data_IF_212783606722
#
_entry.id   IF_212783606722
#
_cell.length_a   1.000
_cell.length_b   1.000
_cell.length_c   1.000
_cell.angle_alpha   90.00
_cell.angle_beta   90.00
_cell.angle_gamma   90.00
#
_symmetry.space_group_name_H-M   'P 1'
#
loop_
_entity.id
_entity.type
_entity.pdbx_description
1 polymer ?
#
# COMPACT_ATOMS: atom_id res chain seq x y z
N UNK A 1 -14.28 41.26 -7.02
CA UNK A 1 -14.74 39.92 -7.88
C UNK A 1 -13.94 39.23 -6.93
N UNK A 2 -14.76 38.73 -5.61
CA UNK A 2 -15.06 37.85 -4.25
C UNK A 2 -15.79 36.92 -4.61
N UNK A 3 -17.37 37.35 -5.15
CA UNK A 3 -18.23 35.57 -5.50
C UNK A 3 -18.09 34.92 -6.20
N UNK A 4 -17.13 34.74 -7.61
CA UNK A 4 -16.73 33.77 -8.54
C UNK A 4 -16.04 33.09 -7.52
N UNK A 5 -14.89 33.19 -6.41
CA UNK A 5 -14.38 32.87 -5.99
C UNK A 5 -14.70 31.62 -5.09
N UNK A 6 -16.08 32.39 -4.49
CA UNK A 6 -16.39 31.89 -3.32
C UNK A 6 -17.14 30.43 -4.13
N UNK A 7 -17.99 30.98 -5.24
CA UNK A 7 -18.66 30.11 -5.80
C UNK A 7 -18.01 28.84 -6.15
N UNK A 8 -16.33 28.83 -6.88
CA UNK A 8 -15.58 28.05 -7.34
C UNK A 8 -15.30 26.90 -5.79
N UNK A 9 -15.15 27.18 -4.84
CA UNK A 9 -14.70 26.91 -3.94
C UNK A 9 -15.95 25.71 -3.31
N UNK A 10 -17.16 26.38 -3.34
CA UNK A 10 -18.47 25.66 -3.34
C UNK A 10 -18.63 24.32 -3.96
N UNK A 11 -18.49 24.86 -5.36
CA UNK A 11 -18.71 23.80 -6.37
C UNK A 11 -17.18 22.16 -6.05
N UNK A 12 -16.16 22.75 -5.96
CA UNK A 12 -15.47 22.15 -5.40
C UNK A 12 -15.30 21.30 -4.05
N UNK A 13 -15.74 21.93 -3.34
CA UNK A 13 -16.07 21.00 -2.06
C UNK A 13 -17.21 19.94 -2.42
N UNK A 14 -18.14 20.80 -3.25
CA UNK A 14 -19.50 19.31 -3.37
C UNK A 14 -18.87 18.12 -4.52
N UNK A 15 -17.90 18.43 -5.36
CA UNK A 15 -17.42 17.19 -6.08
C UNK A 15 -16.58 16.56 -5.12
N UNK A 16 -15.77 17.03 -4.16
CA UNK A 16 -14.97 16.33 -3.55
C UNK A 16 -15.89 15.57 -2.64
N UNK A 17 -16.86 15.45 -2.01
CA UNK A 17 -17.56 15.07 -1.14
C UNK A 17 -18.51 13.94 -2.17
N UNK A 18 -19.04 13.95 -2.86
CA UNK A 18 -19.11 13.15 -3.95
C UNK A 18 -18.59 12.04 -3.99
N UNK A 19 -17.02 12.55 -4.50
CA UNK A 19 -16.11 11.73 -4.87
C UNK A 19 -15.50 10.32 -3.77
N UNK A 20 -15.74 11.46 -2.30
CA UNK A 20 -15.72 10.71 -0.70
C UNK A 20 -16.68 9.72 -1.26
N UNK A 21 -17.89 10.02 -1.11
CA UNK A 21 -19.15 9.09 -0.79
C UNK A 21 -19.26 8.12 -1.62
N UNK A 22 -18.48 8.23 -3.08
CA UNK A 22 -18.40 6.95 -4.24
C UNK A 22 -17.71 6.40 -3.51
N UNK A 23 -15.37 6.21 -3.32
CA UNK A 23 -14.88 5.76 -2.84
C UNK A 23 -15.62 5.03 -1.22
N UNK A 24 -16.18 5.40 -0.73
CA UNK A 24 -16.20 5.15 0.98
C UNK A 24 -17.65 4.19 0.42
N UNK A 25 -18.82 3.95 -0.84
CA UNK A 25 -19.57 2.92 -1.25
C UNK A 25 -18.26 1.77 -1.81
N UNK A 26 -17.60 2.11 -2.67
CA UNK A 26 -16.67 1.14 -3.06
C UNK A 26 -15.62 0.55 -2.03
N UNK A 27 -15.49 1.04 -0.92
CA UNK A 27 -14.44 0.48 0.13
C UNK A 27 -15.69 -0.48 0.67
N UNK A 28 -17.14 -0.30 0.87
CA UNK A 28 -18.04 -1.16 1.67
C UNK A 28 -17.75 -2.37 0.34
N UNK A 29 -18.13 -2.08 -0.37
CA UNK A 29 -18.44 -3.15 -1.29
C UNK A 29 -16.98 -3.88 -1.48
N UNK A 30 -15.99 -4.29 -0.98
CA UNK A 30 -14.32 -4.16 -0.80
C UNK A 30 -13.14 -3.92 -1.82
N UNK A 31 -13.61 -2.94 -2.15
CA UNK A 31 -12.17 -2.26 -3.00
C UNK A 31 -11.22 -1.60 -2.18
N UNK A 32 -10.23 -2.17 -2.25
CA UNK A 32 -9.22 -1.46 -1.63
C UNK A 32 -8.67 -0.33 -1.37
N UNK A 33 -8.61 0.03 -3.13
CA UNK A 33 -8.42 0.85 -3.92
C UNK A 33 -6.74 1.47 -3.78
N UNK A 34 -5.97 2.08 -4.41
CA UNK A 34 -4.67 2.04 -4.54
C UNK A 34 -3.57 1.56 -5.54
N UNK A 35 -2.52 2.00 -5.63
CA UNK A 35 -1.49 0.95 -6.06
C UNK A 35 -1.58 -0.80 -5.66
N UNK A 36 -1.88 -1.63 -6.77
CA UNK A 36 -1.69 -3.06 -6.43
C UNK A 36 0.29 -3.23 -6.21
N UNK A 37 0.12 -4.07 -5.13
CA UNK A 37 1.57 -4.85 -4.71
C UNK A 37 2.09 -5.43 -5.96
N UNK A 38 3.20 -5.05 -6.06
CA UNK A 38 4.15 -5.92 -7.36
C UNK A 38 4.72 -7.01 -6.91
N UNK A 39 4.45 -7.58 -5.66
CA UNK A 39 4.94 -8.70 -5.16
C UNK A 39 3.37 -9.75 -5.30
N UNK A 40 3.75 -10.70 -5.32
CA UNK A 40 2.37 -11.57 -5.24
C UNK A 40 2.37 -12.44 -3.90
N UNK A 41 1.16 -12.67 -2.88
CA UNK A 41 1.33 -13.22 -1.67
C UNK A 41 2.37 -13.93 -1.35
N UNK A 42 2.57 -15.14 -2.39
CA UNK A 42 3.03 -16.36 -2.24
C UNK A 42 4.66 -15.67 -2.15
N UNK A 43 4.94 -14.98 -3.32
CA UNK A 43 6.38 -14.33 -3.44
C UNK A 43 6.73 -13.70 -1.68
N UNK A 44 5.61 -12.70 -1.27
CA UNK A 44 5.99 -12.30 -0.35
C UNK A 44 5.99 -13.46 0.97
N UNK A 45 5.73 -14.52 1.37
CA UNK A 45 5.88 -15.43 2.06
C UNK A 45 7.25 -15.85 1.98
N UNK A 46 7.61 -16.31 0.82
CA UNK A 46 9.17 -16.65 0.39
C UNK A 46 10.18 -15.96 0.61
N UNK A 47 9.61 -14.64 0.48
CA UNK A 47 10.76 -13.67 0.77
C UNK A 47 11.02 -13.34 2.25
N UNK A 48 9.75 -13.61 3.07
CA UNK A 48 10.22 -13.75 4.63
C UNK A 48 10.69 -15.05 4.85
N UNK A 49 10.18 -15.91 4.48
CA UNK A 49 10.90 -17.46 5.21
C UNK A 49 12.27 -17.48 4.46
N UNK A 50 12.79 -17.02 3.44
CA UNK A 50 14.29 -16.90 3.14
C UNK A 50 15.09 -16.03 3.88
N UNK A 51 14.67 -15.37 4.38
CA UNK A 51 15.29 -13.94 5.54
C UNK A 51 15.14 -14.63 6.58
N UNK A 52 14.21 -15.73 7.29
CA UNK A 52 14.38 -15.75 8.33
C UNK A 52 14.69 -17.15 8.58
N UNK A 53 15.34 -18.02 7.68
CA UNK A 53 16.18 -18.95 7.74
C UNK A 53 17.49 -18.71 7.31
N UNK A 54 17.80 -17.17 7.27
CA UNK A 54 19.25 -17.24 6.35
C UNK A 54 20.05 -17.59 5.17
N UNK A 55 19.00 -18.58 4.31
CA UNK A 55 19.61 -18.91 3.51
C UNK A 55 20.01 -18.00 2.10
N UNK A 56 19.44 -16.74 2.30
CA UNK A 56 19.91 -16.12 1.21
C UNK A 56 20.39 -14.45 2.27
N UNK A 57 22.02 -14.07 1.73
CA UNK A 57 22.26 -12.78 2.49
C UNK A 57 21.62 -11.73 2.13
N UNK A 58 20.50 -11.72 2.76
CA UNK A 58 20.02 -10.27 3.11
C UNK A 58 19.25 -9.61 2.20
N UNK A 59 18.14 -7.95 2.21
CA UNK A 59 17.76 -7.24 1.58
C UNK A 59 18.10 -7.32 0.12
N UNK A 60 19.58 -7.77 0.21
CA UNK A 60 20.16 -7.02 -1.11
C UNK A 60 20.08 -8.26 -2.24
N UNK A 61 20.23 -9.29 -1.68
CA UNK A 61 20.60 -10.17 -2.58
C UNK A 61 18.73 -10.50 -3.18
N UNK A 62 17.78 -10.43 -2.69
CA UNK A 62 16.49 -10.57 -3.14
C UNK A 62 15.75 -9.41 -4.24
N UNK A 63 16.89 -8.37 -4.26
CA UNK A 63 16.17 -7.18 -5.43
C UNK A 63 16.48 -7.63 -6.84
N UNK A 64 17.83 -8.50 -6.68
CA UNK A 64 17.89 -9.44 -8.15
C UNK A 64 17.12 -10.02 -8.30
N UNK A 65 16.79 -11.05 -7.59
CA UNK A 65 16.19 -12.15 -7.84
C UNK A 65 14.88 -11.84 -8.29
N UNK A 66 14.01 -10.86 -7.53
CA UNK A 66 12.99 -10.90 -7.66
C UNK A 66 12.46 -9.60 -8.62
N UNK A 67 13.37 -8.74 -8.96
CA UNK A 67 13.46 -7.46 -9.72
C UNK A 67 12.85 -6.49 -9.58
N UNK A 68 12.99 -6.31 -7.84
CA UNK A 68 12.58 -4.93 -6.79
C UNK A 68 13.63 -4.28 -5.97
N UNK A 69 13.04 -3.63 -5.97
CA UNK A 69 14.58 -2.43 -5.09
C UNK A 69 14.34 -2.67 -3.59
N UNK A 70 15.44 -2.90 -3.36
CA UNK A 70 15.77 -2.98 -1.86
C UNK A 70 14.94 -2.89 -0.74
N UNK A 71 14.54 -1.73 -0.81
CA UNK A 71 13.83 -1.14 0.15
C UNK A 71 11.87 -1.36 0.01
N UNK A 72 11.69 -2.31 -1.15
CA UNK A 72 10.59 -3.19 -1.34
C UNK A 72 10.44 -4.52 -0.19
N UNK A 73 11.79 -4.91 -0.01
CA UNK A 73 12.19 -6.09 0.58
C UNK A 73 11.83 -5.59 2.02
N UNK A 74 12.92 -4.47 2.33
CA UNK A 74 12.65 -4.38 3.82
C UNK A 74 11.36 -3.52 4.44
N UNK A 75 11.07 -2.77 3.47
CA UNK A 75 9.30 -2.95 3.67
C UNK A 75 8.30 -4.01 4.80
N UNK A 76 8.71 -4.53 3.42
CA UNK A 76 7.89 -5.82 3.76
C UNK A 76 8.11 -6.77 5.10
N UNK A 77 9.57 -6.91 5.03
CA UNK A 77 9.60 -7.52 6.38
C UNK A 77 9.30 -6.54 7.54
N UNK A 78 9.59 -5.19 7.41
CA UNK A 78 8.90 -4.04 8.26
C UNK A 78 7.16 -4.17 8.89
N UNK A 79 6.77 -4.35 7.77
CA UNK A 79 5.35 -4.91 8.04
C UNK A 79 4.76 -5.99 8.31
N UNK A 80 5.82 -7.22 8.06
CA UNK A 80 5.40 -8.71 8.67
C UNK A 80 5.45 -8.51 10.39
N UNK A 81 7.21 -7.82 10.46
CA UNK A 81 6.65 -7.72 12.27
C UNK A 81 5.92 -7.07 12.39
N UNK A 82 5.36 -6.18 12.37
CA UNK A 82 4.41 -5.30 12.86
C UNK A 82 2.98 -6.36 12.80
N UNK A 83 2.30 -6.86 11.83
CA UNK A 83 1.50 -7.46 11.96
C UNK A 83 1.77 -8.72 12.94
N UNK A 84 2.64 -9.29 13.67
CA UNK A 84 2.98 -10.47 14.31
C UNK A 84 3.01 -9.71 15.89
N UNK A 85 2.89 -8.82 15.66
CA UNK A 85 2.68 -7.92 16.97
C UNK A 85 1.40 -7.31 17.73
N UNK A 86 0.23 -7.13 16.70
CA UNK A 86 -0.46 -6.69 16.36
C UNK A 86 -1.59 -7.56 16.68
N UNK A 87 -1.07 -9.12 17.11
CA UNK A 87 -2.16 -10.26 16.96
C UNK A 87 -1.94 -10.97 18.28
N UNK A 88 -0.96 -10.62 19.55
CA UNK A 88 -1.45 -10.79 20.84
C UNK A 88 -1.79 -9.62 21.61
#
# INVERSE_FOLDING_TARGET
>A
MQIVGSFAEFERAMLRERTKSGLAAARQDGRVGGRRPKLTPQQQKEIVSLVTSGQKNGPLMLHVCFRVHPSTVVRLLARHRMTEIGQT
#
